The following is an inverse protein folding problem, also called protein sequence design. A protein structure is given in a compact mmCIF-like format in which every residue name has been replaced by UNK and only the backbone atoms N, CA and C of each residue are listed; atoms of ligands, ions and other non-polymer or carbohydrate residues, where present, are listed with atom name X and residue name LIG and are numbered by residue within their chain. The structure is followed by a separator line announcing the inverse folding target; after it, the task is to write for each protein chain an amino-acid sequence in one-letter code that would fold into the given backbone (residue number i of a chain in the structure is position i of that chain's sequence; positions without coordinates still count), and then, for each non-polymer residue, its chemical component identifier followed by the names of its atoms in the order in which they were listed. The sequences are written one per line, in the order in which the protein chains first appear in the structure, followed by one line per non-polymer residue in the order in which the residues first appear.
data_IF_891198068236
#
_entry.id   IF_891198068236
#
_cell.length_a   1.000
_cell.length_b   1.000
_cell.length_c   1.000
_cell.angle_alpha   90.00
_cell.angle_beta   90.00
_cell.angle_gamma   90.00
#
_symmetry.space_group_name_H-M   'P 1'
#
loop_
_entity.id
_entity.type
_entity.pdbx_description
1 polymer ?
#
# COMPACT_ATOMS: atom_id res chain seq x y z
N UNK A 1 -57.66 10.20 10.67
CA UNK A 1 -58.25 10.02 11.56
C UNK A 1 -57.42 9.02 12.75
N UNK A 2 -57.55 9.60 13.69
CA UNK A 2 -56.90 8.92 15.03
C UNK A 2 -57.80 7.47 15.30
N UNK A 3 -56.49 6.05 15.32
CA UNK A 3 -56.86 5.28 16.09
C UNK A 3 -55.76 5.38 16.80
N UNK A 4 -55.87 5.56 18.32
CA UNK A 4 -54.81 5.24 19.76
C UNK A 4 -54.98 3.48 19.77
N UNK A 5 -54.38 2.79 19.83
CA UNK A 5 -54.50 1.65 20.51
C UNK A 5 -53.59 1.23 21.35
N UNK A 6 -53.40 1.35 22.75
CA UNK A 6 -52.76 1.23 23.24
C UNK A 6 -53.14 0.31 24.22
N UNK A 7 -53.34 -1.18 24.26
CA UNK A 7 -53.63 -1.74 25.90
C UNK A 7 -53.47 -3.04 24.97
N UNK A 8 -52.61 -3.76 25.38
CA UNK A 8 -52.14 -5.52 25.74
C UNK A 8 -51.13 -5.42 27.21
N UNK A 9 -51.34 -5.56 27.70
CA UNK A 9 -50.64 -6.15 28.98
C UNK A 9 -50.02 -7.20 28.93
N UNK A 10 -48.93 -7.37 28.48
CA UNK A 10 -48.28 -8.93 28.76
C UNK A 10 -47.30 -8.65 29.76
N UNK A 11 -47.16 -8.95 31.33
CA UNK A 11 -46.00 -9.21 31.96
C UNK A 11 -44.87 -9.84 31.28
N UNK A 12 -44.15 -9.41 30.71
CA UNK A 12 -42.57 -10.45 30.71
C UNK A 12 -41.47 -8.90 31.41
N UNK A 13 -41.71 -9.76 32.75
CA UNK A 13 -40.34 -9.45 33.72
C UNK A 13 -39.09 -8.81 32.61
N UNK A 14 -39.05 -7.49 32.69
CA UNK A 14 -38.05 -6.87 32.22
C UNK A 14 -36.79 -7.01 33.35
N UNK A 15 -36.06 -8.17 32.94
CA UNK A 15 -34.76 -8.35 33.46
C UNK A 15 -34.03 -7.06 33.11
N UNK A 16 -34.06 -5.70 33.77
CA UNK A 16 -32.81 -4.73 33.14
C UNK A 16 -31.49 -5.61 33.30
N UNK A 17 -30.61 -5.94 32.80
CA UNK A 17 -29.59 -6.61 33.06
C UNK A 17 -28.62 -4.92 34.06
N UNK A 18 -28.60 -5.22 34.96
CA UNK A 18 -28.00 -4.73 36.15
C UNK A 18 -26.39 -5.21 35.80
N UNK A 19 -25.55 -3.97 35.38
CA UNK A 19 -24.02 -4.65 34.81
C UNK A 19 -23.82 -4.95 36.16
N UNK A 20 -23.01 -6.36 35.99
CA UNK A 20 -22.66 -6.85 37.27
C UNK A 20 -21.61 -5.46 38.10
N UNK A 21 -20.81 -6.03 38.91
CA UNK A 21 -20.07 -5.38 39.78
C UNK A 21 -18.47 -5.79 39.03
N UNK A 22 -18.45 -6.85 38.52
CA UNK A 22 -17.22 -7.39 38.12
C UNK A 22 -17.03 -6.67 36.58
N UNK A 23 -18.39 -5.90 35.50
CA UNK A 23 -17.88 -5.14 34.69
C UNK A 23 -17.79 -3.93 35.16
N UNK A 24 -18.37 -3.18 36.04
CA UNK A 24 -17.74 -1.90 36.91
C UNK A 24 -16.23 -1.71 36.68
N UNK A 25 -15.68 -2.41 37.00
CA UNK A 25 -14.66 -3.21 37.81
C UNK A 25 -13.32 -3.70 36.76
N UNK A 26 -13.80 -3.64 35.82
CA UNK A 26 -13.38 -4.15 34.63
C UNK A 26 -13.07 -2.69 33.34
N UNK A 27 -14.04 -1.88 33.40
CA UNK A 27 -13.97 -0.82 32.57
C UNK A 27 -13.13 -0.05 33.84
N UNK A 28 -12.38 0.24 34.53
CA UNK A 28 -12.01 1.27 35.26
C UNK A 28 -10.72 0.76 35.13
N UNK A 29 -10.08 -0.67 35.56
CA UNK A 29 -8.80 -0.76 34.77
C UNK A 29 -8.43 -0.81 33.72
N UNK A 30 -9.51 -0.60 32.41
CA UNK A 30 -9.12 -0.99 31.05
C UNK A 30 -7.70 1.15 31.13
N UNK A 31 -8.17 1.36 31.36
CA UNK A 31 -7.42 2.77 30.99
C UNK A 31 -5.90 2.95 31.23
N UNK A 32 -5.50 1.95 32.89
CA UNK A 32 -4.08 1.40 33.63
C UNK A 32 -3.80 0.70 32.91
N UNK A 33 -4.37 -0.75 32.41
CA UNK A 33 -3.29 -1.71 31.73
C UNK A 33 -2.93 -0.78 30.14
N UNK A 34 -3.94 -0.41 29.76
CA UNK A 34 -3.36 0.02 28.07
C UNK A 34 -2.42 1.28 28.55
N UNK A 35 -2.83 2.18 29.08
CA UNK A 35 -1.47 3.20 29.89
C UNK A 35 -0.18 2.40 30.13
N UNK A 36 -0.42 1.23 30.83
CA UNK A 36 1.07 1.10 30.67
C UNK A 36 1.71 0.09 29.81
N UNK A 37 0.76 -0.45 28.89
CA UNK A 37 1.82 -1.16 27.65
C UNK A 37 2.59 -0.26 26.95
N UNK A 38 1.26 0.76 26.53
CA UNK A 38 1.44 2.26 26.03
C UNK A 38 3.40 2.66 26.97
N UNK A 39 3.29 2.78 27.89
CA UNK A 39 4.88 3.12 28.85
C UNK A 39 6.04 2.02 28.59
N UNK A 40 5.64 0.85 28.44
CA UNK A 40 6.70 -0.11 28.40
C UNK A 40 6.85 -0.01 26.94
N UNK A 41 5.86 -0.13 25.73
CA UNK A 41 6.46 0.12 24.46
C UNK A 41 7.03 1.44 24.01
N UNK A 42 6.59 2.61 24.87
CA UNK A 42 7.78 4.23 24.39
C UNK A 42 8.95 4.16 25.25
N UNK A 43 9.19 3.13 25.88
CA UNK A 43 10.36 3.19 26.85
C UNK A 43 11.08 1.89 26.11
N UNK A 44 10.90 1.40 24.62
CA UNK A 44 11.28 0.09 23.93
C UNK A 44 10.76 -1.39 24.37
N UNK A 45 10.42 -1.09 25.67
CA UNK A 45 10.00 -2.94 26.67
C UNK A 45 9.04 -3.19 26.11
N UNK A 46 9.56 -3.71 24.51
CA UNK A 46 8.18 -4.22 24.22
C UNK A 46 8.25 -6.26 24.92
N UNK A 47 8.70 -6.63 25.43
CA UNK A 47 8.53 -7.60 25.99
C UNK A 47 7.62 -7.81 27.20
N UNK A 48 7.79 -6.45 27.79
CA UNK A 48 6.45 -6.22 28.92
C UNK A 48 5.47 -5.55 28.50
N UNK A 49 5.34 -4.96 27.14
CA UNK A 49 4.23 -4.40 26.19
C UNK A 49 3.19 -5.12 26.00
N UNK A 50 4.11 -6.03 25.07
CA UNK A 50 3.02 -7.52 24.29
C UNK A 50 2.35 -7.91 25.56
N UNK A 51 2.26 -8.56 26.38
CA UNK A 51 1.61 -9.49 27.15
C UNK A 51 0.27 -8.39 27.90
N UNK A 52 0.50 -7.22 28.21
CA UNK A 52 -0.35 -6.45 28.68
C UNK A 52 -1.36 -6.03 27.46
N UNK A 53 -0.99 -5.83 26.20
CA UNK A 53 -1.76 -5.52 25.03
C UNK A 53 -2.56 -6.61 25.11
N UNK A 54 -2.03 -8.33 24.46
CA UNK A 54 -2.33 -9.62 24.18
C UNK A 54 -3.32 -9.58 25.26
N UNK A 55 -3.31 -9.21 26.29
CA UNK A 55 -4.74 -9.79 27.74
C UNK A 55 -5.62 -8.65 27.25
N UNK A 56 -5.25 -7.34 27.00
CA UNK A 56 -6.49 -6.57 26.52
C UNK A 56 -7.27 -6.66 25.37
N UNK A 57 -6.91 -6.83 24.57
CA UNK A 57 -7.26 -7.28 23.44
C UNK A 57 -7.81 -8.64 22.96
N UNK A 58 -7.49 -9.22 24.24
CA UNK A 58 -8.54 -10.59 24.48
C UNK A 58 -10.03 -9.98 25.23
N UNK A 59 -10.28 -9.21 26.30
CA UNK A 59 -10.65 -9.30 27.47
C UNK A 59 -11.90 -8.29 27.34
N UNK A 60 -11.67 -7.22 26.01
CA UNK A 60 -12.18 -6.12 25.95
C UNK A 60 -12.77 -6.09 24.29
N UNK A 61 -14.30 -6.26 24.34
CA UNK A 61 -14.72 -6.06 23.30
C UNK A 61 -15.49 -4.98 22.90
N UNK A 62 -15.19 -4.04 23.69
CA UNK A 62 -15.65 -2.67 24.12
C UNK A 62 -14.51 -1.74 23.74
N UNK A 63 -13.80 -1.61 23.14
CA UNK A 63 -12.14 -0.70 23.47
C UNK A 63 -12.90 0.27 21.84
N UNK A 64 -13.00 1.69 22.09
CA UNK A 64 -12.93 2.51 20.80
C UNK A 64 -11.96 2.03 19.72
N UNK A 65 -12.79 2.59 18.49
CA UNK A 65 -11.85 1.90 16.95
C UNK A 65 -10.62 2.49 16.81
N UNK A 66 -9.85 3.64 17.45
CA UNK A 66 -9.05 5.04 17.16
C UNK A 66 -8.06 3.73 18.44
N UNK A 67 -8.74 3.67 19.60
CA UNK A 67 -7.65 2.69 20.57
C UNK A 67 -7.63 1.32 19.86
N UNK A 68 -8.21 0.92 19.78
CA UNK A 68 -8.34 -0.53 18.85
C UNK A 68 -6.81 -0.75 18.26
N UNK A 69 -7.44 0.45 17.30
CA UNK A 69 -6.31 0.64 15.74
C UNK A 69 -4.70 0.68 16.36
N UNK A 70 -5.00 1.69 17.30
CA UNK A 70 -3.38 2.30 18.06
C UNK A 70 -3.11 1.21 18.40
N UNK A 71 -3.51 0.39 19.64
CA UNK A 71 -3.03 -0.72 20.06
C UNK A 71 -2.30 -1.90 19.40
N UNK A 72 -3.61 -2.18 18.42
CA UNK A 72 -2.93 -3.14 17.19
C UNK A 72 -1.59 -2.51 16.17
N UNK A 73 -1.44 -1.50 16.05
CA UNK A 73 0.00 -1.00 15.67
C UNK A 73 0.99 -0.84 16.85
N UNK A 74 0.77 -0.79 17.79
CA UNK A 74 1.89 -0.87 19.25
C UNK A 74 2.36 -2.39 19.30
N UNK A 75 1.32 -2.99 19.36
CA UNK A 75 1.63 -4.94 18.92
C UNK A 75 2.29 -5.17 18.30
N UNK A 76 1.81 -4.65 17.01
CA UNK A 76 2.33 -5.41 15.35
C UNK A 76 4.12 -4.83 15.97
N UNK A 77 4.09 -3.75 15.85
CA UNK A 77 5.52 -3.10 16.07
C UNK A 77 6.47 -3.69 17.14
N UNK A 78 5.85 -3.71 18.73
CA UNK A 78 6.63 -4.45 19.70
C UNK A 78 7.06 -6.37 19.34
N UNK A 79 5.98 -6.88 18.48
CA UNK A 79 6.22 -8.23 18.20
C UNK A 79 7.39 -8.51 16.94
N UNK A 80 7.71 -7.13 16.15
CA UNK A 80 8.57 -7.01 14.84
C UNK A 80 9.68 -6.44 16.05
N UNK A 81 10.06 -6.00 16.72
CA UNK A 81 10.91 -5.73 17.93
C UNK A 81 11.51 -6.90 18.33
N UNK A 82 10.79 -7.82 18.69
CA UNK A 82 11.00 -9.06 19.64
C UNK A 82 11.34 -10.17 18.71
N UNK A 83 11.10 -10.33 17.57
CA UNK A 83 11.78 -10.94 16.04
C UNK A 83 10.22 -12.21 16.02
N UNK A 84 9.27 -11.80 16.79
CA UNK A 84 8.20 -12.45 16.43
C UNK A 84 7.29 -11.93 15.34
N UNK A 85 7.88 -12.25 14.00
CA UNK A 85 6.90 -11.85 12.28
C UNK A 85 5.76 -12.26 12.43
N UNK A 86 5.80 -13.56 12.71
CA UNK A 86 4.42 -14.05 12.82
C UNK A 86 3.15 -13.19 13.27
N UNK A 87 3.23 -13.09 14.90
CA UNK A 87 2.34 -12.37 15.62
C UNK A 87 2.58 -11.20 15.25
N UNK A 88 3.43 -10.40 14.96
CA UNK A 88 3.71 -9.09 14.21
C UNK A 88 2.42 -8.70 12.79
N UNK A 89 3.13 -9.41 12.02
CA UNK A 89 1.77 -9.91 10.61
C UNK A 89 0.39 -10.01 11.41
N UNK A 90 -0.30 -10.89 12.08
CA UNK A 90 -1.01 -10.69 12.61
C UNK A 90 -1.75 -9.95 13.03
N UNK A 91 -1.42 -8.70 14.39
CA UNK A 91 -1.50 -7.18 14.25
C UNK A 91 -1.70 -6.26 13.56
N UNK A 92 -0.58 -6.36 12.15
CA UNK A 92 -0.96 -5.35 11.40
C UNK A 92 -2.33 -5.77 10.24
N UNK A 93 -2.65 -7.18 9.87
CA UNK A 93 -3.28 -7.38 9.17
C UNK A 93 -4.92 -7.28 10.24
N UNK A 94 -4.83 -7.38 11.03
CA UNK A 94 -6.36 -6.88 11.85
C UNK A 94 -6.03 -5.51 11.87
N UNK A 95 -5.22 -4.86 12.26
CA UNK A 95 -4.98 -3.58 12.57
C UNK A 95 -5.49 -2.64 10.52
N UNK A 96 -4.84 -2.96 9.85
CA UNK A 96 -5.52 -2.78 8.83
C UNK A 96 -6.60 -2.77 8.39
N UNK A 97 -7.61 -3.44 9.23
CA UNK A 97 -8.85 -3.57 8.55
C UNK A 97 -9.33 -2.75 9.16
N UNK A 98 -9.00 -1.18 9.54
CA UNK A 98 -9.41 -0.32 10.22
C UNK A 98 -9.27 0.86 9.29
N UNK A 99 -10.71 1.54 9.31
CA UNK A 99 -10.48 2.47 8.62
C UNK A 99 -9.92 4.01 8.56
N UNK A 100 -9.56 3.87 9.72
CA UNK A 100 -8.23 5.23 10.65
C UNK A 100 -6.96 4.30 10.61
N UNK A 101 -7.08 3.22 9.74
CA UNK A 101 -5.51 2.32 10.09
C UNK A 101 -4.28 3.38 9.50
N UNK A 102 -2.92 3.62 10.36
CA UNK A 102 -2.15 4.62 10.28
C UNK A 102 -0.96 4.00 8.86
N UNK A 103 -0.59 5.23 8.18
CA UNK A 103 0.22 5.02 7.13
C UNK A 103 1.36 3.82 7.62
N UNK A 104 1.93 4.04 9.20
CA UNK A 104 2.89 3.45 9.18
C UNK A 104 2.41 1.75 9.73
N UNK A 105 1.41 1.62 9.77
CA UNK A 105 0.56 0.28 10.13
C UNK A 105 0.60 -0.64 8.87
N UNK A 106 0.17 0.00 7.49
CA UNK A 106 0.09 -0.65 6.10
C UNK A 106 1.54 -0.35 6.04
N UNK A 107 2.70 0.12 5.63
CA UNK A 107 3.70 -0.31 5.34
C UNK A 107 4.27 -1.11 6.06
N UNK A 108 4.16 -1.29 7.51
CA UNK A 108 4.67 -2.61 7.91
C UNK A 108 3.74 -3.58 7.28
N UNK A 109 2.83 -3.51 7.35
CA UNK A 109 2.03 -5.02 6.85
C UNK A 109 2.81 -5.57 5.47
N UNK A 110 3.23 -4.50 4.58
CA UNK A 110 3.57 -5.03 3.35
C UNK A 110 4.99 -5.41 3.13
N UNK A 111 5.63 -4.83 4.42
CA UNK A 111 7.47 -5.12 4.94
C UNK A 111 7.49 -6.82 4.96
N UNK A 112 6.49 -7.31 6.16
CA UNK A 112 6.33 -8.23 6.41
C UNK A 112 5.56 -9.28 5.44
N UNK A 113 5.03 -9.23 4.42
CA UNK A 113 4.15 -9.73 3.16
C UNK A 113 5.72 -10.10 2.31
N UNK A 114 6.42 -8.68 2.30
CA UNK A 114 7.62 -8.96 1.29
C UNK A 114 8.65 -9.79 1.84
N UNK A 115 8.93 -9.82 3.05
CA UNK A 115 9.79 -10.37 4.12
C UNK A 115 9.10 -12.35 4.27
N UNK A 116 8.45 -12.08 4.15
CA UNK A 116 7.75 -13.93 4.11
C UNK A 116 7.82 -14.35 2.74
N UNK A 117 7.91 -13.59 1.59
CA UNK A 117 7.90 -14.05 0.39
C UNK A 117 6.24 -14.03 0.03
N UNK A 118 5.13 -13.60 0.36
CA UNK A 118 4.03 -13.78 0.47
C UNK A 118 3.31 -12.14 -0.83
N UNK A 119 4.16 -12.82 -1.95
CA UNK A 119 4.43 -12.22 -3.23
C UNK A 119 2.45 -11.61 -3.13
N UNK A 120 1.61 -12.57 -3.72
CA UNK A 120 0.08 -12.15 -3.59
C UNK A 120 -0.70 -11.30 -2.86
N UNK A 121 -0.14 -11.80 -1.11
CA UNK A 121 -0.51 -10.87 -0.56
C UNK A 121 -0.04 -9.37 -0.72
N UNK A 122 1.24 -8.85 -1.00
CA UNK A 122 2.04 -8.28 -0.75
C UNK A 122 1.64 -7.10 -2.09
N UNK A 123 0.84 -7.43 -3.36
CA UNK A 123 0.23 -7.13 -4.16
C UNK A 123 -1.26 -6.91 -4.10
N UNK A 124 -1.64 -7.53 -3.26
CA UNK A 124 -2.97 -7.13 -2.70
C UNK A 124 -3.40 -6.09 -2.17
N UNK A 125 -2.28 -6.00 -0.91
CA UNK A 125 -1.84 -4.80 -0.29
C UNK A 125 -1.19 -3.53 -1.14
N UNK A 126 -0.29 -3.82 -2.19
CA UNK A 126 0.26 -1.88 -2.80
C UNK A 126 -1.21 -1.88 -3.76
N UNK A 127 -1.92 -2.75 -4.10
CA UNK A 127 -3.13 -2.96 -4.78
C UNK A 127 -4.45 -2.21 -3.66
N UNK A 128 -4.50 -2.01 -2.68
CA UNK A 128 -4.99 -1.77 -1.57
C UNK A 128 -5.04 -0.03 -1.31
N UNK A 129 -3.53 -0.32 -1.31
CA UNK A 129 -2.73 1.07 -1.13
C UNK A 129 -3.14 1.97 -2.37
N UNK A 130 -3.34 2.06 -3.41
CA UNK A 130 -3.12 3.03 -4.07
C UNK A 130 -4.73 3.64 -4.21
N UNK A 131 -5.63 2.62 -3.87
CA UNK A 131 -7.12 2.89 -3.39
C UNK A 131 -7.35 3.52 -2.11
N UNK A 132 -6.55 4.82 -2.28
CA UNK A 132 -7.44 5.85 -1.12
C UNK A 132 -6.23 5.92 0.05
N UNK A 133 -5.44 5.33 0.37
CA UNK A 133 -3.89 5.52 0.90
C UNK A 133 -2.73 5.76 0.18
N UNK A 134 -2.98 6.27 -0.90
CA UNK A 134 -1.49 7.19 -1.73
C UNK A 134 -0.65 7.12 -0.55
N UNK A 135 -0.70 8.20 0.53
CA UNK A 135 0.17 8.47 1.22
C UNK A 135 1.14 7.64 1.82
N UNK A 136 0.34 6.50 2.29
CA UNK A 136 1.40 5.17 2.93
C UNK A 136 2.34 4.48 1.90
N UNK A 137 1.38 4.10 0.65
CA UNK A 137 2.51 3.92 -0.96
C UNK A 137 3.77 4.68 -1.36
N UNK A 138 3.64 6.17 -0.84
CA UNK A 138 4.43 7.24 -1.31
C UNK A 138 5.56 7.17 -0.55
N UNK A 139 5.25 6.87 0.70
CA UNK A 139 6.24 6.85 2.02
C UNK A 139 6.62 5.07 2.08
N UNK A 140 7.08 4.78 1.40
CA UNK A 140 7.53 3.16 0.70
C UNK A 140 8.90 3.86 -0.47
N UNK A 141 10.09 3.41 0.27
CA UNK A 141 11.47 3.69 -0.78
C UNK A 141 10.95 2.93 -2.15
N UNK A 142 11.48 3.53 -3.14
CA UNK A 142 11.50 3.24 -4.33
C UNK A 142 12.28 2.01 -4.79
N UNK A 143 13.32 2.10 -3.80
CA UNK A 143 14.32 0.50 -4.12
C UNK A 143 13.80 -0.73 -3.01
N UNK A 144 12.57 -0.69 -2.32
CA UNK A 144 12.04 -1.57 -2.49
C UNK A 144 11.58 -1.88 -3.62
N UNK A 145 10.73 -1.51 -4.17
CA UNK A 145 9.80 -2.03 -5.40
C UNK A 145 10.67 -2.61 -6.47
N UNK A 146 11.57 -1.90 -6.44
CA UNK A 146 13.12 -2.52 -7.65
C UNK A 146 13.70 -3.76 -7.47
N UNK A 147 13.82 -4.07 -5.85
CA UNK A 147 14.13 -5.27 -5.33
C UNK A 147 12.91 -6.49 -5.77
N UNK A 148 12.39 -6.09 -5.01
CA UNK A 148 10.93 -6.77 -5.88
C UNK A 148 10.40 -6.79 -6.87
N UNK A 149 10.74 -5.98 -7.64
CA UNK A 149 10.35 -6.74 -9.23
C UNK A 149 11.48 -7.62 -9.67
N UNK A 150 12.64 -7.29 -9.18
CA UNK A 150 13.91 -8.54 -9.74
C UNK A 150 13.65 -9.47 -9.13
N UNK A 151 12.88 -9.65 -8.35
CA UNK A 151 12.40 -10.98 -7.40
C UNK A 151 12.09 -11.44 -8.16
N UNK A 152 10.15 -11.34 -8.52
CA UNK A 152 9.45 -11.62 -9.52
C UNK A 152 9.80 -11.86 -11.22
N UNK A 153 10.81 -11.12 -11.49
CA UNK A 153 11.56 -11.07 -12.76
C UNK A 153 12.30 -12.86 -12.71
N UNK A 154 13.02 -13.02 -12.13
CA UNK A 154 13.80 -14.20 -11.83
C UNK A 154 12.83 -15.11 -11.28
N UNK A 155 11.65 -15.08 -11.09
CA UNK A 155 10.43 -16.12 -11.04
C UNK A 155 10.11 -16.21 -12.05
N UNK A 156 9.86 -15.80 -13.58
CA UNK A 156 9.79 -15.24 -14.54
C UNK A 156 7.88 -15.44 -13.98
N UNK A 157 7.53 -14.35 -13.16
CA UNK A 157 6.29 -14.09 -12.43
C UNK A 157 5.73 -12.88 -13.43
N UNK A 158 6.26 -12.95 -14.99
CA UNK A 158 5.13 -11.14 -15.70
C UNK A 158 4.20 -11.17 -14.89
N UNK A 159 3.08 -11.79 -14.71
CA UNK A 159 1.63 -11.35 -13.78
C UNK A 159 1.67 -10.60 -12.51
N UNK A 160 2.25 -10.89 -11.96
CA UNK A 160 2.84 -10.33 -10.80
C UNK A 160 3.37 -9.06 -11.00
N UNK A 161 4.78 -8.98 -12.40
CA UNK A 161 5.34 -8.02 -12.39
C UNK A 161 4.05 -7.25 -12.85
N UNK A 162 3.25 -7.22 -13.84
CA UNK A 162 2.13 -6.62 -14.47
C UNK A 162 1.80 -5.63 -13.17
N UNK A 163 1.02 -6.49 -11.93
CA UNK A 163 0.14 -5.94 -11.51
C UNK A 163 0.59 -4.91 -10.28
N UNK A 164 1.94 -5.20 -10.32
CA UNK A 164 2.76 -3.96 -9.11
C UNK A 164 3.05 -2.99 -10.21
N UNK A 165 3.24 -2.67 -11.20
CA UNK A 165 3.91 -1.72 -12.54
C UNK A 165 2.51 -1.03 -12.61
N UNK A 166 1.63 -1.59 -12.62
CA UNK A 166 0.25 -0.90 -13.25
C UNK A 166 -0.37 -0.12 -11.93
N UNK A 167 -0.01 -0.63 -10.56
CA UNK A 167 -0.01 0.56 -9.12
C UNK A 167 1.09 1.36 -9.54
N UNK A 168 2.38 1.12 -9.68
CA UNK A 168 3.64 1.95 -9.71
C UNK A 168 3.44 2.71 -10.89
N UNK A 169 3.17 2.95 -11.94
CA UNK A 169 2.73 3.94 -12.80
C UNK A 169 1.50 4.63 -12.81
N UNK A 170 0.56 4.09 -12.08
CA UNK A 170 -0.76 5.24 -11.84
C UNK A 170 -0.54 6.62 -11.38
N UNK A 171 -0.80 7.33 -11.80
CA UNK A 171 -0.80 8.80 -10.93
C UNK A 171 -1.35 9.54 -9.99
N UNK A 172 -1.37 8.26 -9.05
CA UNK A 172 -1.65 8.20 -7.76
C UNK A 172 -1.02 7.82 -6.92
N UNK A 173 0.29 7.39 -7.30
CA UNK A 173 1.83 7.09 -7.04
C UNK A 173 2.69 7.86 -7.56
N UNK A 174 3.13 8.46 -6.40
CA UNK A 174 4.12 9.56 -6.26
C UNK A 174 5.32 9.43 -4.98
N UNK A 175 6.37 8.67 -5.67
CA UNK A 175 7.27 8.43 -4.46
C UNK A 175 8.07 9.83 -3.70
N UNK A 176 8.21 9.90 -2.88
CA UNK A 176 8.66 10.86 -1.91
C UNK A 176 10.05 11.36 -2.18
N UNK A 177 11.02 9.71 -2.33
CA UNK A 177 12.16 9.83 -2.41
C UNK A 177 12.49 9.49 -3.58
N UNK A 178 12.29 9.85 -4.82
CA UNK A 178 12.62 9.72 -6.28
C UNK A 178 11.51 9.84 -7.02
N UNK A 179 10.84 11.51 -7.25
CA UNK A 179 9.43 11.52 -8.39
C UNK A 179 10.00 10.85 -9.67
N UNK A 180 11.25 10.85 -10.26
CA UNK A 180 11.45 10.84 -11.75
C UNK A 180 12.01 9.05 -12.03
N UNK A 181 11.61 8.29 -10.63
CA UNK A 181 11.24 6.90 -10.69
C UNK A 181 10.49 6.28 -11.22
N UNK A 182 9.11 7.23 -11.61
CA UNK A 182 7.65 6.12 -12.38
C UNK A 182 8.07 6.17 -13.73
N UNK A 183 8.89 7.02 -14.07
CA UNK A 183 9.23 6.60 -16.24
C UNK A 183 10.04 5.72 -16.37
N UNK A 184 10.69 5.05 -15.25
CA UNK A 184 11.72 3.93 -15.46
C UNK A 184 10.83 2.68 -15.19
N UNK A 185 9.77 2.86 -14.14
CA UNK A 185 8.69 1.94 -13.62
C UNK A 185 7.26 1.74 -15.30
N UNK A 186 7.35 2.89 -16.17
CA UNK A 186 6.79 3.08 -17.29
C UNK A 186 7.06 2.47 -18.38
N UNK A 187 8.32 2.73 -18.54
CA UNK A 187 9.12 1.51 -19.70
C UNK A 187 8.86 0.08 -19.25
N UNK A 188 9.62 -0.04 -18.32
CA UNK A 188 9.44 -1.50 -17.80
C UNK A 188 7.94 -2.20 -17.96
N UNK A 189 7.10 -1.57 -17.51
CA UNK A 189 5.57 -1.92 -18.06
C UNK A 189 4.74 -2.24 -19.19
N UNK A 190 5.37 -1.13 -20.05
CA UNK A 190 5.69 -0.82 -21.52
C UNK A 190 5.82 -2.41 -22.40
N UNK A 191 6.95 -2.68 -21.77
CA UNK A 191 7.60 -4.00 -22.13
C UNK A 191 6.81 -5.18 -21.69
N UNK A 192 6.44 -5.23 -20.25
CA UNK A 192 5.95 -6.17 -20.45
C UNK A 192 3.87 -6.25 -21.15
N UNK A 193 3.00 -5.47 -21.39
CA UNK A 193 2.13 -5.63 -22.17
C UNK A 193 2.83 -5.36 -23.18
N UNK A 194 3.54 -4.57 -23.80
CA UNK A 194 3.87 -5.48 -25.22
C UNK A 194 4.24 -7.15 -25.04
N UNK A 195 4.79 -7.70 -24.06
CA UNK A 195 4.84 -9.33 -24.05
C UNK A 195 3.31 -10.16 -23.91
N UNK A 196 2.44 -9.08 -23.43
CA UNK A 196 1.11 -9.69 -23.10
C UNK A 196 0.14 -9.39 -24.31
N UNK A 197 0.76 -9.04 -25.52
CA UNK A 197 0.08 -8.54 -27.03
C UNK A 197 -0.92 -7.00 -26.66
N UNK A 198 -0.69 -6.04 -25.46
CA UNK A 198 -1.41 -4.97 -25.10
C UNK A 198 -0.23 -3.70 -25.99
N UNK A 199 -0.37 -4.51 -27.08
CA UNK A 199 0.74 -3.16 -27.75
C UNK A 199 0.10 -1.37 -27.59
N UNK A 200 -1.45 -1.45 -27.60
CA UNK A 200 -2.09 0.06 -27.39
C UNK A 200 -1.90 0.47 -25.67
N UNK A 201 -2.35 -0.61 -24.83
CA UNK A 201 -2.10 -0.21 -23.33
C UNK A 201 -0.41 0.41 -23.46
N UNK A 202 0.63 -0.51 -23.93
CA UNK A 202 1.95 -0.11 -23.74
C UNK A 202 1.92 1.64 -24.50
N UNK A 203 1.81 1.45 -25.62
CA UNK A 203 1.95 3.10 -26.40
C UNK A 203 1.48 4.15 -25.45
N UNK A 204 0.20 3.99 -24.78
CA UNK A 204 -0.12 4.71 -24.05
C UNK A 204 0.61 5.33 -22.95
N UNK A 205 1.09 4.01 -22.14
CA UNK A 205 2.04 4.33 -21.21
C UNK A 205 3.58 4.58 -21.32
N UNK A 206 3.80 4.75 -22.55
CA UNK A 206 5.15 5.58 -22.95
C UNK A 206 5.15 6.66 -23.53
N UNK A 207 3.74 6.98 -23.53
CA UNK A 207 3.55 8.44 -24.16
C UNK A 207 3.09 9.49 -23.01
N UNK A 208 3.27 8.60 -21.74
CA UNK A 208 3.46 9.07 -20.72
C UNK A 208 4.63 9.66 -20.13
N UNK A 209 5.80 9.39 -20.60
CA UNK A 209 7.26 9.31 -19.80
C UNK A 209 7.65 10.93 -20.09
N UNK A 210 7.89 11.57 -19.28
CA UNK A 210 8.65 13.29 -19.65
C UNK A 210 10.06 12.96 -19.52
N UNK A 211 10.73 11.83 -18.40
CA UNK A 211 11.89 12.37 -18.75
C UNK A 211 12.58 11.92 -20.06
N UNK A 212 13.21 13.33 -20.37
CA UNK A 212 13.93 12.66 -22.09
C UNK A 212 14.75 11.53 -22.55
N UNK A 213 15.40 11.39 -21.22
CA UNK A 213 16.59 10.47 -21.14
C UNK A 213 15.58 9.06 -21.58
N UNK A 214 15.26 8.76 -20.58
CA UNK A 214 14.36 7.68 -20.40
C UNK A 214 13.46 7.32 -21.82
N UNK A 215 12.99 8.49 -22.16
CA UNK A 215 12.07 8.55 -23.96
C UNK A 215 13.02 8.19 -24.77
N UNK A 216 13.83 8.62 -24.90
CA UNK A 216 15.50 8.67 -25.59
C UNK A 216 15.95 6.82 -25.44
N UNK A 217 16.09 6.38 -24.47
CA UNK A 217 16.17 5.20 -24.36
C UNK A 217 14.82 4.46 -24.97
N UNK A 218 13.87 4.48 -24.59
CA UNK A 218 12.82 3.78 -25.22
C UNK A 218 12.37 4.27 -26.96
N UNK A 219 12.65 5.11 -27.59
CA UNK A 219 13.53 4.98 -28.64
C UNK A 219 14.12 4.33 -29.27
N UNK A 220 14.81 3.93 -29.19
CA UNK A 220 16.32 2.86 -29.58
C UNK A 220 15.78 1.43 -29.37
N UNK A 221 14.68 1.20 -28.00
CA UNK A 221 14.45 -0.30 -27.93
C UNK A 221 13.49 -0.72 -29.18
N UNK A 222 13.89 -2.18 -29.76
CA UNK A 222 13.24 -2.05 -31.11
C UNK A 222 12.08 -2.48 -30.77
N UNK A 223 11.68 -3.03 -29.51
CA UNK A 223 9.96 -2.93 -28.72
C UNK A 223 9.11 -1.84 -29.41
N UNK A 224 9.50 -0.86 -28.58
CA UNK A 224 9.10 -0.04 -28.32
C UNK A 224 9.26 1.62 -29.20
N UNK A 225 10.03 1.57 -30.01
CA UNK A 225 10.03 2.60 -30.94
C UNK A 225 9.50 3.16 -31.79
N UNK A 226 8.40 2.08 -32.29
CA UNK A 226 7.02 2.53 -33.43
C UNK A 226 6.18 3.01 -32.42
N UNK A 227 6.38 2.94 -31.07
CA UNK A 227 5.29 3.57 -30.07
C UNK A 227 5.63 4.67 -29.32
N UNK A 228 6.65 5.67 -29.91
CA UNK A 228 7.11 7.11 -29.40
C UNK A 228 6.71 8.00 -30.22
N UNK A 229 5.41 8.69 -30.28
CA UNK A 229 4.89 10.23 -31.43
C UNK A 229 5.94 10.61 -32.27
N UNK A 230 5.91 10.71 -32.97
CA UNK A 230 7.22 11.24 -34.06
C UNK A 230 7.35 12.88 -33.46
N UNK A 231 6.50 13.13 -33.44
CA UNK A 231 6.67 14.48 -32.84
C UNK A 231 7.40 14.88 -31.07
N UNK A 232 7.51 13.70 -30.48
CA UNK A 232 8.63 13.71 -28.98
C UNK A 232 9.22 13.11 -29.26
N UNK A 233 9.92 11.94 -30.41
CA UNK A 233 11.08 11.44 -30.80
C UNK A 233 12.49 12.42 -31.06
N UNK A 234 13.19 12.27 -30.14
CA UNK A 234 14.60 13.59 -30.51
C UNK A 234 15.18 12.45 -31.60
N UNK A 235 14.95 11.39 -32.37
CA UNK A 235 15.57 11.17 -33.31
C UNK A 235 14.89 11.76 -34.84
N UNK A 236 13.53 11.57 -35.07
CA UNK A 236 12.79 12.02 -35.22
C UNK A 236 13.20 13.79 -35.85
N UNK A 237 13.46 14.87 -35.00
CA UNK A 237 13.74 16.19 -35.17
C UNK A 237 15.60 15.96 -35.78
N UNK A 238 16.55 14.87 -35.67
CA UNK A 238 17.38 15.23 -35.84
C UNK A 238 18.14 14.71 -37.68
N UNK A 239 16.56 14.53 -38.31
CA UNK A 239 16.20 14.88 -39.67
C UNK A 239 16.79 15.70 -40.46
N UNK A 240 18.28 16.02 -41.18
CA UNK A 240 19.35 17.22 -41.66
C UNK A 240 17.99 17.96 -42.62
N UNK A 241 17.68 19.28 -42.33
CA UNK A 241 17.58 20.22 -43.70
C UNK A 241 18.91 19.53 -44.25
N UNK A 242 19.14 19.01 -45.67
CA UNK A 242 19.74 19.49 -46.79
C UNK A 242 19.39 19.98 -47.13
N UNK A 243 19.94 21.23 -47.06
CA UNK A 243 19.82 22.07 -47.73
C UNK A 243 20.69 21.77 -49.27
N UNK A 244 19.39 21.90 -50.30
CA UNK A 244 20.29 21.67 -51.89
C UNK A 244 21.67 22.55 -51.93
N UNK A 245 22.54 21.58 -52.28
CA UNK A 245 23.84 22.48 -53.29
C UNK A 245 23.19 23.62 -53.73
N UNK A 246 23.97 24.65 -53.70
CA UNK A 246 23.46 26.66 -54.10
C UNK A 246 24.22 25.54 -56.00
N UNK A 247 23.29 25.99 -56.99
CA UNK A 247 23.55 25.88 -58.30
C UNK A 247 24.91 26.50 -58.29
N UNK A 248 26.10 26.31 -58.86
CA UNK A 248 27.09 26.85 -59.00
C UNK A 248 26.65 27.64 -60.54
N UNK A 249 26.38 28.82 -60.87
CA UNK A 249 25.74 29.71 -62.54
C UNK A 249 27.59 29.69 -62.38
N UNK A 250 27.91 29.07 -63.62
CA UNK A 250 29.12 29.46 -64.70
C UNK A 250 28.33 30.41 -65.79
#
# INVERSE_FOLDING_TARGET
MLVLNCLAIALALAVCPTASPAQETALEDFPKRLLRAGEAAAAGDCRTALPLIAEELRQNNAIPEDVHNATLETAANCAGETGDYVLAYKYAVAGTKFSRSSDKLWRLKLQLELHDHRNDLALDTVESLINGRSAALNGIPTNIFTQWDAGLASEKDDTSRRRLFAVLTSSAYQPENSPTAVDNFREEYAGLLIKAGAMGAAATVISEIENPSIKAAASLDPRLHGMIPATSDPHAEATPLAAPPAANER
#
